data_IF_350683372719
#
_entry.id   IF_350683372719
#
_cell.length_a   1.000
_cell.length_b   1.000
_cell.length_c   1.000
_cell.angle_alpha   90.00
_cell.angle_beta   90.00
_cell.angle_gamma   90.00
#
_symmetry.space_group_name_H-M   'P 1'
#
loop_
_entity.id
_entity.type
_entity.pdbx_description
1 polymer ?
#
# COMPACT_ATOMS: atom_id res chain seq x y z
N UNK A 1 -24.12 -1.48 -7.55
CA UNK A 1 -23.43 -2.48 -6.35
C UNK A 1 -22.68 -3.59 -7.36
N UNK A 2 -23.62 -4.89 -7.47
CA UNK A 2 -23.08 -5.88 -7.96
C UNK A 2 -21.67 -5.94 -8.77
N UNK A 3 -21.82 -4.81 -10.09
CA UNK A 3 -20.50 -4.43 -10.86
C UNK A 3 -19.54 -4.01 -10.67
N UNK A 4 -19.57 -3.10 -9.39
CA UNK A 4 -18.66 -2.43 -8.72
C UNK A 4 -17.92 -3.02 -7.75
N UNK A 5 -18.62 -4.38 -7.10
CA UNK A 5 -17.71 -5.53 -6.65
C UNK A 5 -17.11 -6.22 -7.12
N UNK A 6 -17.59 -6.54 -8.38
CA UNK A 6 -16.82 -7.53 -9.11
C UNK A 6 -15.97 -6.75 -10.02
N UNK A 7 -15.73 -5.67 -10.23
CA UNK A 7 -14.43 -4.97 -10.95
C UNK A 7 -13.37 -4.60 -9.32
N UNK A 8 -14.40 -4.58 -8.62
CA UNK A 8 -13.40 -4.38 -6.81
C UNK A 8 -12.58 -5.74 -6.95
N UNK A 9 -13.32 -6.75 -6.63
CA UNK A 9 -12.57 -8.05 -6.68
C UNK A 9 -11.69 -8.94 -7.93
N UNK A 10 -11.73 -8.21 -9.44
CA UNK A 10 -11.31 -8.80 -10.23
C UNK A 10 -9.85 -7.89 -9.83
N UNK A 11 -9.86 -6.59 -9.90
CA UNK A 11 -8.90 -5.23 -9.72
C UNK A 11 -7.97 -6.27 -8.42
N UNK A 12 -8.34 -6.71 -7.43
CA UNK A 12 -7.57 -6.66 -6.27
C UNK A 12 -6.63 -8.00 -6.55
N UNK A 13 -7.75 -9.07 -7.32
CA UNK A 13 -6.92 -10.00 -7.64
C UNK A 13 -5.71 -9.68 -8.12
N UNK A 14 -5.47 -9.02 -9.40
CA UNK A 14 -5.22 -8.92 -10.52
C UNK A 14 -3.91 -8.02 -9.74
N UNK A 15 -4.02 -7.32 -8.61
CA UNK A 15 -3.24 -6.01 -8.14
C UNK A 15 -2.32 -7.11 -7.30
N UNK A 16 -2.18 -7.83 -6.57
CA UNK A 16 -2.28 -8.91 -5.17
C UNK A 16 -1.45 -9.80 -6.30
N UNK A 17 -1.65 -10.07 -7.54
CA UNK A 17 -0.66 -11.07 -8.23
C UNK A 17 0.72 -10.56 -8.81
N UNK A 18 0.37 -9.18 -9.26
CA UNK A 18 1.35 -8.57 -9.82
C UNK A 18 2.20 -8.05 -8.97
N UNK A 19 1.90 -7.82 -7.50
CA UNK A 19 2.58 -7.58 -6.56
C UNK A 19 3.63 -8.43 -5.74
N UNK A 20 2.59 -10.08 -5.81
CA UNK A 20 3.43 -10.82 -5.12
C UNK A 20 4.38 -11.64 -6.09
N UNK A 21 4.10 -11.10 -7.75
CA UNK A 21 5.41 -11.47 -8.61
C UNK A 21 6.84 -10.02 -8.45
N UNK A 22 6.68 -8.98 -7.90
CA UNK A 22 7.09 -7.81 -7.31
C UNK A 22 7.92 -8.51 -6.28
N UNK A 23 7.08 -8.85 -5.35
CA UNK A 23 7.89 -9.62 -3.90
C UNK A 23 9.29 -10.33 -4.40
N UNK A 24 8.47 -11.53 -4.77
CA UNK A 24 9.36 -12.90 -5.65
C UNK A 24 10.46 -12.10 -6.31
N UNK A 25 10.15 -11.36 -7.17
CA UNK A 25 11.85 -10.27 -7.78
C UNK A 25 12.58 -10.24 -6.82
N UNK A 26 12.07 -9.06 -6.13
CA UNK A 26 12.72 -8.84 -5.14
C UNK A 26 13.14 -9.63 -3.89
N UNK A 27 13.12 -10.38 -3.39
CA UNK A 27 13.71 -11.83 -2.85
C UNK A 27 14.70 -12.66 -4.15
N UNK A 28 14.42 -13.10 -5.18
CA UNK A 28 15.41 -13.66 -5.83
C UNK A 28 16.56 -13.31 -6.35
N UNK A 29 16.15 -12.24 -6.84
CA UNK A 29 17.56 -11.59 -7.12
C UNK A 29 17.39 -9.96 -7.30
N UNK A 30 17.65 -9.67 -5.72
CA UNK A 30 17.92 -7.63 -5.71
C UNK A 30 19.20 -7.24 -5.44
N UNK A 31 20.18 -8.52 -5.89
CA UNK A 31 21.42 -7.52 -6.43
C UNK A 31 21.89 -7.47 -7.95
N UNK A 32 20.80 -8.40 -8.79
CA UNK A 32 21.14 -8.10 -10.18
C UNK A 32 20.12 -7.12 -10.61
N UNK A 33 19.23 -6.48 -9.92
CA UNK A 33 18.46 -5.09 -9.91
C UNK A 33 18.89 -4.07 -9.43
N UNK A 34 19.65 -4.39 -8.16
CA UNK A 34 20.50 -3.19 -7.72
C UNK A 34 21.50 -2.74 -8.87
N UNK A 35 22.61 -3.91 -9.27
CA UNK A 35 23.23 -3.80 -10.09
C UNK A 35 22.58 -3.02 -11.90
N UNK A 36 21.79 -3.33 -12.71
CA UNK A 36 21.13 -2.45 -13.42
C UNK A 36 21.87 -1.39 -12.89
N UNK A 37 21.09 -0.87 -11.85
CA UNK A 37 21.68 1.07 -11.89
C UNK A 37 22.66 1.53 -11.47
N UNK A 38 23.86 0.02 -12.01
CA UNK A 38 25.13 0.79 -11.35
C UNK A 38 25.39 0.58 -9.70
N UNK A 39 24.72 0.02 -9.02
CA UNK A 39 24.79 -0.33 -7.48
C UNK A 39 26.58 -0.70 -7.49
N UNK A 40 26.84 0.03 -6.59
CA UNK A 40 28.58 -0.09 -6.30
C UNK A 40 28.41 -1.53 -4.95
N UNK A 41 29.35 -1.29 -4.41
CA UNK A 41 29.02 -2.65 -3.17
C UNK A 41 28.90 -2.13 -2.12
N UNK A 42 28.67 -0.95 -1.85
CA UNK A 42 28.09 -0.08 -0.58
C UNK A 42 26.51 0.26 -0.82
N UNK A 43 26.15 0.04 -1.45
CA UNK A 43 24.35 0.41 -2.12
C UNK A 43 24.20 -0.68 -2.35
N UNK A 44 25.05 -2.10 -2.34
CA UNK A 44 24.22 -4.04 -2.25
C UNK A 44 24.10 -4.01 -1.32
N UNK A 45 25.10 -3.21 0.08
CA UNK A 45 24.91 -3.83 1.42
C UNK A 45 23.72 -2.91 2.35
N UNK A 46 23.50 -2.08 1.67
CA UNK A 46 22.28 -1.44 2.15
C UNK A 46 20.70 -1.80 1.24
N UNK A 47 21.24 -1.65 0.05
CA UNK A 47 20.27 -2.08 -0.89
C UNK A 47 18.92 -3.37 -0.72
N UNK A 48 19.88 -3.94 -0.59
CA UNK A 48 19.70 -5.73 -0.58
C UNK A 48 18.61 -5.74 0.83
N UNK A 49 18.78 -5.66 1.97
CA UNK A 49 18.02 -5.48 2.85
C UNK A 49 17.15 -5.00 2.70
N UNK A 50 16.99 -3.69 2.36
CA UNK A 50 15.50 -2.66 2.19
C UNK A 50 14.91 -3.42 1.04
N UNK A 51 15.40 -3.97 0.07
CA UNK A 51 14.50 -4.66 -1.04
C UNK A 51 13.26 -5.28 -0.30
N UNK A 52 13.92 -6.52 0.20
CA UNK A 52 13.19 -7.56 0.68
C UNK A 52 12.43 -6.97 1.97
N UNK A 53 12.81 -6.39 2.88
CA UNK A 53 12.07 -5.65 3.86
C UNK A 53 10.54 -4.07 3.56
N UNK A 54 11.14 -3.94 2.31
CA UNK A 54 10.04 -2.76 1.44
C UNK A 54 8.77 -3.97 0.82
N UNK A 55 9.84 -4.75 0.56
CA UNK A 55 9.01 -5.75 -0.46
C UNK A 55 7.44 -6.58 0.51
N UNK A 56 7.77 -6.50 1.56
CA UNK A 56 6.81 -7.22 2.23
C UNK A 56 5.38 -6.49 2.36
N UNK A 57 5.63 -5.02 2.10
CA UNK A 57 4.61 -4.07 1.72
C UNK A 57 3.59 -4.12 0.56
N UNK A 58 4.16 -5.27 0.00
CA UNK A 58 3.34 -5.05 -1.63
C UNK A 58 1.98 -5.63 -1.99
N UNK A 59 2.24 -6.36 -0.78
CA UNK A 59 0.82 -7.25 -1.05
C UNK A 59 -0.21 -6.56 -0.19
N UNK A 60 -0.48 -5.80 1.36
CA UNK A 60 -0.93 -4.90 1.47
C UNK A 60 -1.46 -3.58 0.66
N UNK A 61 -0.06 -3.49 0.07
CA UNK A 61 -0.31 -1.74 -0.69
C UNK A 61 -1.40 -2.07 -2.16
N UNK A 62 -1.40 -3.25 -2.90
CA UNK A 62 -2.14 -3.76 -3.81
C UNK A 62 -3.39 -3.41 -3.54
N UNK A 63 -3.65 -4.03 -2.42
CA UNK A 63 -5.64 -3.61 -1.47
C UNK A 63 -5.51 -2.34 -1.59
N UNK A 64 -4.45 -1.22 -0.89
CA UNK A 64 -4.28 0.06 -0.60
C UNK A 64 -4.95 0.48 -1.57
N UNK A 65 -3.81 0.60 -2.82
CA UNK A 65 -4.03 1.35 -4.21
C UNK A 65 -5.37 0.73 -4.82
N UNK A 66 -6.18 -0.33 -4.47
CA UNK A 66 -7.29 -0.68 -5.22
C UNK A 66 -8.72 -0.04 -4.52
N UNK A 67 -8.28 0.00 -3.15
CA UNK A 67 -9.45 0.98 -2.07
C UNK A 67 -9.53 2.62 -2.72
N UNK A 68 -7.71 3.30 -2.89
CA UNK A 68 -7.76 4.13 -3.01
C UNK A 68 -8.07 4.52 -4.40
N UNK A 69 -8.19 4.14 -5.77
CA UNK A 69 -8.95 4.06 -7.13
C UNK A 69 -10.24 3.92 -6.81
N UNK A 70 -10.86 3.14 -6.11
CA UNK A 70 -12.34 2.40 -5.88
C UNK A 70 -12.75 3.93 -5.45
N UNK A 71 -12.54 4.78 -4.67
CA UNK A 71 -13.35 6.35 -3.74
C UNK A 71 -13.39 6.88 -4.43
N UNK A 72 -11.67 7.34 -5.89
CA UNK A 72 -11.79 8.16 -6.79
C UNK A 72 -12.82 8.10 -7.95
N UNK A 73 -12.94 6.48 -8.42
CA UNK A 73 -14.23 6.00 -9.35
C UNK A 73 -15.59 6.52 -8.62
N UNK A 74 -15.38 6.38 -7.26
CA UNK A 74 -16.95 6.84 -6.65
C UNK A 74 -17.32 8.71 -6.87
N UNK A 75 -16.65 9.30 -6.86
CA UNK A 75 -16.67 10.15 -6.46
C UNK A 75 -16.27 10.83 -5.05
N UNK A 76 -15.67 9.92 -4.61
CA UNK A 76 -15.23 10.42 -3.44
C UNK A 76 -13.56 10.70 -3.21
N UNK A 77 -13.18 11.46 -3.71
CA UNK A 77 -11.70 12.09 -4.18
C UNK A 77 -10.72 12.25 -2.58
N UNK A 78 -11.61 13.29 -2.12
CA UNK A 78 -11.18 13.30 -0.48
C UNK A 78 -10.73 12.57 0.04
N UNK A 79 -11.69 10.89 0.55
CA UNK A 79 -11.56 10.08 1.03
C UNK A 79 -9.62 9.38 0.64
N UNK A 80 -10.01 9.63 -0.73
CA UNK A 80 -8.62 9.03 -1.48
C UNK A 80 -7.14 9.76 -1.47
N UNK A 81 -7.73 11.33 -1.19
CA UNK A 81 -6.53 12.09 -0.65
C UNK A 81 -6.17 11.87 0.79
N UNK A 82 -6.51 11.98 1.64
CA UNK A 82 -6.54 11.44 2.93
C UNK A 82 -6.07 10.34 3.12
N UNK A 83 -6.32 9.30 2.93
CA UNK A 83 -5.54 8.29 2.82
C UNK A 83 -4.11 7.96 2.23
N UNK A 84 -3.65 9.08 1.29
CA UNK A 84 -2.44 8.86 0.64
C UNK A 84 -1.80 9.86 1.48
N UNK A 85 -2.19 10.81 2.20
CA UNK A 85 -1.58 11.65 2.84
C UNK A 85 -1.66 11.13 4.41
N UNK A 86 -2.51 10.41 4.97
CA UNK A 86 -2.03 9.59 5.89
C UNK A 86 -1.18 8.42 5.72
N UNK A 87 -1.15 7.82 4.97
CA UNK A 87 0.18 6.40 3.96
C UNK A 87 1.39 7.39 4.28
N UNK A 88 1.49 8.44 3.49
CA UNK A 88 2.97 8.98 3.34
C UNK A 88 3.43 9.41 4.38
N UNK A 89 2.56 10.46 4.98
CA UNK A 89 3.16 11.60 5.75
C UNK A 89 3.09 11.32 7.14
N UNK A 90 1.43 11.22 7.38
CA UNK A 90 1.27 11.13 8.85
C UNK A 90 1.49 9.56 9.26
N UNK A 91 1.84 8.42 8.48
CA UNK A 91 2.22 7.22 9.40
C UNK A 91 4.03 6.86 8.83
N UNK A 92 4.62 6.65 7.52
CA UNK A 92 5.73 6.37 7.18
C UNK A 92 6.77 7.49 7.74
N UNK A 93 6.57 8.81 7.81
CA UNK A 93 7.35 9.52 8.38
C UNK A 93 8.00 9.34 9.82
N UNK A 94 6.42 9.58 10.64
CA UNK A 94 6.79 9.68 12.00
C UNK A 94 7.39 8.19 12.48
N UNK A 95 6.95 6.69 11.76
CA UNK A 95 7.56 5.76 12.27
C UNK A 95 8.85 5.44 11.81
N UNK A 96 9.61 6.02 10.94
CA UNK A 96 10.64 6.14 10.22
C UNK A 96 11.90 6.95 10.78
N UNK A 97 11.05 8.12 11.41
CA UNK A 97 12.06 9.00 12.59
C UNK A 97 11.82 7.93 14.00
N UNK A 98 11.08 7.78 14.48
CA UNK A 98 10.89 6.84 15.57
C UNK A 98 12.01 5.84 15.66
N UNK A 99 11.71 4.55 14.39
CA UNK A 99 12.93 3.58 14.17
C UNK A 99 14.17 4.13 14.18
N UNK A 100 14.66 5.33 13.66
CA UNK A 100 15.82 6.04 13.57
C UNK A 100 16.48 6.26 14.67
N UNK A 101 15.75 6.77 15.78
CA UNK A 101 16.03 7.00 17.04
C UNK A 101 16.38 5.97 17.73
N UNK A 102 15.56 4.88 18.22
CA UNK A 102 15.64 4.36 18.77
C UNK A 102 16.56 2.28 18.49
N UNK A 103 16.88 2.16 17.06
CA UNK A 103 17.25 1.74 15.81
C UNK A 103 18.50 1.65 15.31
N UNK A 104 19.04 1.35 14.68
CA UNK A 104 19.59 1.15 13.37
C UNK A 104 19.16 1.62 12.26
N UNK A 105 20.11 2.32 11.27
CA UNK A 105 19.33 2.68 9.98
C UNK A 105 18.85 1.71 8.99
N UNK A 106 19.09 0.52 9.76
CA UNK A 106 18.18 -0.62 8.68
C UNK A 106 16.71 -1.03 9.09
N UNK A 107 16.44 -0.79 10.20
CA UNK A 107 15.09 -0.71 10.69
C UNK A 107 14.55 0.44 10.17
N UNK A 108 14.94 1.57 9.64
CA UNK A 108 13.87 2.74 9.18
C UNK A 108 13.38 2.08 8.23
N UNK A 109 13.53 1.29 7.05
CA UNK A 109 12.91 0.24 6.22
C UNK A 109 11.33 -0.65 6.35
N UNK A 110 11.35 -0.68 7.74
CA UNK A 110 10.15 -1.08 8.55
C UNK A 110 9.29 -0.51 8.76
N UNK A 111 9.67 0.47 8.42
CA UNK A 111 8.36 2.03 8.83
C UNK A 111 7.29 1.72 6.99
N UNK A 112 8.00 1.16 6.24
CA UNK A 112 7.05 1.07 4.88
C UNK A 112 6.33 -0.20 5.27
N UNK A 113 6.48 -1.45 5.65
CA UNK A 113 5.23 -2.34 5.69
C UNK A 113 4.36 -2.29 6.68
N UNK A 114 5.05 -1.65 8.29
CA UNK A 114 4.05 -1.19 8.94
C UNK A 114 3.14 0.39 8.71
N UNK A 115 3.42 1.36 8.11
CA UNK A 115 2.62 2.01 7.67
C UNK A 115 1.29 1.65 6.67
N UNK A 116 1.60 0.86 5.32
CA UNK A 116 0.71 0.28 4.81
C UNK A 116 0.32 -0.67 5.63
N UNK A 117 0.18 -1.47 7.06
CA UNK A 117 -0.21 -2.20 7.49
C UNK A 117 -1.59 -1.21 8.23
N UNK A 118 -1.28 -0.09 8.66
CA UNK A 118 -2.28 1.03 9.56
C UNK A 118 -2.83 1.56 8.29
N UNK A 119 -2.57 1.86 7.11
CA UNK A 119 -2.97 2.32 5.90
C UNK A 119 -4.30 1.45 5.28
N UNK A 120 -3.82 0.11 5.34
CA UNK A 120 -4.84 -0.69 5.29
C UNK A 120 -6.49 -0.97 5.94
N UNK A 121 -6.09 -0.79 7.24
CA UNK A 121 -6.88 -0.75 8.02
C UNK A 121 -7.60 0.37 8.42
N UNK A 122 -7.04 1.86 7.69
CA UNK A 122 -7.97 2.77 7.88
C UNK A 122 -8.84 2.56 6.02
N UNK A 123 -8.02 1.77 5.28
CA UNK A 123 -8.73 1.77 3.80
C UNK A 123 -10.01 1.17 4.11
N UNK A 124 -10.28 -0.07 4.72
CA UNK A 124 -11.21 -0.74 5.10
C UNK A 124 -12.34 -0.17 5.75
N UNK A 125 -12.02 0.29 6.53
CA UNK A 125 -12.72 0.99 7.80
C UNK A 125 -13.33 2.38 6.84
N UNK A 126 -12.75 2.97 6.11
CA UNK A 126 -13.40 3.79 4.68
C UNK A 126 -14.56 3.33 4.05
N UNK A 127 -14.34 1.94 2.98
CA UNK A 127 -15.06 1.15 2.41
C UNK A 127 -15.99 0.76 3.40
N UNK A 128 -15.48 0.16 4.40
CA UNK A 128 -17.19 0.07 5.26
C UNK A 128 -18.26 0.80 5.24
N UNK A 129 -17.39 2.12 5.86
CA UNK A 129 -18.46 3.25 6.05
C UNK A 129 -19.26 3.50 4.78
N UNK A 130 -18.39 3.58 3.31
CA UNK A 130 -19.03 4.18 2.22
C UNK A 130 -20.09 2.98 1.95
N UNK A 131 -20.01 1.13 2.19
CA UNK A 131 -21.11 0.69 2.19
C UNK A 131 -22.33 0.38 2.83
N UNK A 132 -22.12 1.02 4.21
CA UNK A 132 -23.04 1.13 4.87
C UNK A 132 -23.80 2.53 4.68
N UNK A 133 -23.15 3.33 4.57
CA UNK A 133 -23.94 5.18 4.81
C UNK A 133 -24.41 5.59 3.40
N UNK A 134 -23.45 5.39 2.32
CA UNK A 134 -23.42 5.90 1.06
C UNK A 134 -24.63 5.19 0.37
N UNK A 135 -24.29 3.97 0.06
CA UNK A 135 -25.51 2.82 -0.48
C UNK A 135 -26.05 2.74 0.02
N UNK A 136 -26.91 2.67 1.29
CA UNK A 136 -28.60 3.02 1.86
C UNK A 136 -29.18 4.46 1.27
N UNK A 137 -28.47 5.54 1.49
CA UNK A 137 -28.93 6.46 0.89
C UNK A 137 -29.45 6.50 -1.09
N UNK A 138 -28.46 5.53 -1.50
CA UNK A 138 -28.80 5.43 -3.17
C UNK A 138 -29.82 4.22 -3.16
N UNK A 139 -30.14 3.28 -2.69
CA UNK A 139 -31.24 2.62 -2.34
C UNK A 139 -32.99 3.38 -2.47
N UNK A 140 -32.66 4.45 -1.39
CA UNK A 140 -34.00 5.16 -0.95
C UNK A 140 -34.43 6.47 -2.27
N UNK A 141 -33.34 6.14 -3.14
CA UNK A 141 -33.91 7.50 -4.18
C UNK A 141 -34.03 7.02 -5.09
N UNK A 142 -33.67 5.65 -5.56
CA UNK A 142 -34.25 4.74 -6.89
C UNK A 142 -36.21 4.09 -5.95
N UNK A 143 -36.22 4.36 -4.58
CA UNK A 143 -37.91 3.82 -4.65
C UNK A 143 -38.37 4.88 -4.81
#
# INVERSE_FOLDING_TARGET
KKRMYSALKRGLIIAVIIMAVGTILMWTIPEQLIAMFGGTQDIMDIGVPAFRIISLCFIPAAAGIIFTTLFQAVGKGLRSLIMSFCRQLVLILPIAWVLSMIFDYTAVWYAFPIAEFFSLILAIAFFVNLTKGDFKRLDQKIE
#
